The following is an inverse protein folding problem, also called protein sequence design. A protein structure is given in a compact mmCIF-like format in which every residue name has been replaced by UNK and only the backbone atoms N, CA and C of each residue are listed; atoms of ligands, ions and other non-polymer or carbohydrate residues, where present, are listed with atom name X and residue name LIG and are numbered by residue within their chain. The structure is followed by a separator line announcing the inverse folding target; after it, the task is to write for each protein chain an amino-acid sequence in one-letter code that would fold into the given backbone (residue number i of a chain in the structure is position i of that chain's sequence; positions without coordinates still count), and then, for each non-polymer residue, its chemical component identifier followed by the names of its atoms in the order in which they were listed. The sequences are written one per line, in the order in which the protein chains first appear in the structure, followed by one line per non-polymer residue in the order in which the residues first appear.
data_IF_233929629958
#
_entry.id   IF_233929629958
#
_cell.length_a   1.000
_cell.length_b   1.000
_cell.length_c   1.000
_cell.angle_alpha   90.00
_cell.angle_beta   90.00
_cell.angle_gamma   90.00
#
_symmetry.space_group_name_H-M   'P 1'
#
loop_
_entity.id
_entity.type
_entity.pdbx_description
1 polymer ?
#
# COMPACT_ATOMS: atom_id res chain seq x y z
N UNK A 1 41.15 11.98 38.09
CA UNK A 1 41.45 12.18 36.57
C UNK A 1 40.17 11.53 36.12
N UNK A 2 39.30 12.68 35.68
CA UNK A 2 37.82 11.89 35.00
C UNK A 2 38.35 11.10 33.79
N UNK A 3 38.05 10.34 32.90
CA UNK A 3 36.99 10.08 32.14
C UNK A 3 35.95 9.00 32.22
N UNK A 4 34.95 9.83 31.83
CA UNK A 4 33.50 9.10 31.63
C UNK A 4 33.80 8.44 29.98
N UNK A 5 32.94 7.50 30.10
CA UNK A 5 33.26 7.03 28.13
C UNK A 5 32.05 7.36 27.57
N UNK A 6 31.98 7.70 26.52
CA UNK A 6 31.94 8.39 25.26
C UNK A 6 30.27 7.47 25.11
N UNK A 7 28.78 8.47 25.32
CA UNK A 7 28.20 8.09 24.01
C UNK A 7 28.28 7.91 23.17
N UNK A 8 27.94 7.49 21.67
CA UNK A 8 28.30 7.67 20.92
C UNK A 8 26.90 6.46 19.99
N UNK A 9 25.79 7.95 19.87
CA UNK A 9 25.25 8.17 18.41
C UNK A 9 24.78 7.19 17.92
N UNK A 10 23.27 6.62 17.35
CA UNK A 10 22.77 6.57 16.73
C UNK A 10 21.73 7.58 16.62
N UNK A 11 21.81 8.78 16.34
CA UNK A 11 20.77 9.91 15.23
C UNK A 11 20.52 9.28 14.29
N UNK A 12 18.89 8.66 14.36
CA UNK A 12 18.65 7.85 12.97
C UNK A 12 18.30 9.06 12.41
N UNK A 13 18.78 9.10 11.12
CA UNK A 13 18.78 10.11 9.94
C UNK A 13 17.51 9.51 9.46
N UNK A 14 16.45 10.41 9.78
CA UNK A 14 15.05 10.83 9.14
C UNK A 14 15.30 12.13 8.31
N UNK A 15 15.78 11.59 7.45
CA UNK A 15 16.37 12.62 5.80
C UNK A 15 15.29 11.40 4.75
N UNK A 16 13.96 11.93 5.16
CA UNK A 16 12.96 11.92 3.81
C UNK A 16 13.04 12.81 2.79
N UNK A 17 14.04 12.38 1.90
CA UNK A 17 13.62 13.99 0.87
C UNK A 17 12.81 14.03 0.13
N UNK A 18 11.90 15.02 -0.35
CA UNK A 18 11.14 14.74 -0.97
C UNK A 18 10.98 14.29 -2.31
N UNK A 19 12.22 13.76 -2.73
CA UNK A 19 11.96 13.62 -4.45
C UNK A 19 11.83 12.02 -4.09
N UNK A 20 12.47 11.20 -2.27
CA UNK A 20 11.92 9.64 -2.16
C UNK A 20 10.75 9.61 -1.94
N UNK A 21 10.13 10.52 -1.33
CA UNK A 21 8.05 10.64 -0.97
C UNK A 21 7.35 10.79 -2.69
N UNK A 22 8.10 11.38 -3.30
CA UNK A 22 7.37 11.20 -4.77
C UNK A 22 7.65 10.36 -5.32
N UNK A 23 8.60 9.44 -5.48
CA UNK A 23 8.61 7.73 -5.92
C UNK A 23 8.12 6.94 -5.49
N UNK A 24 7.64 7.25 -3.94
CA UNK A 24 7.06 6.02 -3.32
C UNK A 24 5.64 6.18 -3.51
N UNK A 25 5.44 7.33 -3.68
CA UNK A 25 3.90 7.73 -4.27
C UNK A 25 3.57 7.06 -5.77
N UNK A 26 4.89 7.25 -6.28
CA UNK A 26 4.22 6.80 -7.94
C UNK A 26 3.72 4.92 -7.75
N UNK A 27 4.98 4.88 -6.88
CA UNK A 27 5.10 3.60 -6.51
C UNK A 27 3.88 2.64 -6.28
N UNK A 28 2.96 3.49 -5.29
CA UNK A 28 1.44 3.10 -4.37
C UNK A 28 0.77 3.25 -5.63
N UNK A 29 0.98 4.30 -6.10
CA UNK A 29 -0.35 4.50 -7.75
C UNK A 29 -0.30 3.64 -8.46
N UNK A 30 1.04 3.01 -8.94
CA UNK A 30 1.08 2.03 -9.87
C UNK A 30 0.38 0.38 -9.45
N UNK A 31 0.79 0.28 -8.21
CA UNK A 31 0.14 -0.74 -7.42
C UNK A 31 -0.80 -0.77 -7.19
N UNK A 32 -1.97 0.57 -7.07
CA UNK A 32 -3.10 0.91 -6.69
C UNK A 32 -3.73 0.58 -8.39
N UNK A 33 -2.97 0.72 -9.78
CA UNK A 33 -3.24 0.57 -11.05
C UNK A 33 -3.54 -0.91 -11.24
N UNK A 34 -2.66 -2.03 -10.78
CA UNK A 34 -2.43 -3.18 -10.82
C UNK A 34 -3.15 -3.93 -10.32
N UNK A 35 -3.51 -3.66 -9.45
CA UNK A 35 -4.59 -4.18 -8.04
C UNK A 35 -5.54 -4.20 -8.60
N UNK A 36 -6.51 -2.95 -9.74
CA UNK A 36 -7.69 -2.67 -10.74
C UNK A 36 -7.66 -3.75 -11.43
N UNK A 37 -6.34 -3.57 -12.17
CA UNK A 37 -6.54 -4.62 -13.22
C UNK A 37 -6.61 -5.94 -12.71
N UNK A 38 -5.92 -6.22 -12.38
CA UNK A 38 -6.39 -7.92 -11.76
C UNK A 38 -7.47 -7.84 -11.20
N UNK A 39 -8.27 -7.30 -10.26
CA UNK A 39 -9.58 -7.44 -9.83
C UNK A 39 -10.89 -7.51 -11.04
N UNK A 40 -10.24 -6.69 -12.51
CA UNK A 40 -11.03 -6.67 -13.18
C UNK A 40 -10.86 -8.14 -14.09
N UNK A 41 -9.76 -8.44 -14.60
CA UNK A 41 -9.58 -9.62 -14.66
C UNK A 41 -10.19 -10.76 -13.95
N UNK A 42 -10.19 -10.72 -12.87
CA UNK A 42 -11.09 -11.58 -12.27
C UNK A 42 -12.86 -11.69 -12.02
N UNK A 43 -13.26 -10.38 -12.43
CA UNK A 43 -14.31 -9.98 -12.76
C UNK A 43 -14.70 -10.70 -13.80
N UNK A 44 -13.65 -10.69 -15.24
CA UNK A 44 -13.90 -11.24 -16.68
C UNK A 44 -13.56 -12.59 -16.44
N UNK A 45 -13.27 -13.15 -15.58
CA UNK A 45 -13.20 -14.40 -15.30
C UNK A 45 -13.82 -15.67 -14.32
N UNK A 46 -14.88 -14.81 -13.65
CA UNK A 46 -16.20 -14.98 -12.81
C UNK A 46 -16.69 -16.48 -13.22
N UNK A 47 -17.29 -16.74 -14.64
CA UNK A 47 -17.59 -17.98 -14.64
C UNK A 47 -17.45 -18.92 -15.41
N UNK A 48 -15.76 -19.14 -14.81
CA UNK A 48 -14.31 -19.65 -15.29
C UNK A 48 -13.85 -20.50 -14.48
N UNK A 49 -12.97 -21.55 -14.66
CA UNK A 49 -12.04 -22.35 -13.78
C UNK A 49 -10.63 -21.25 -13.72
N UNK A 50 -10.21 -20.42 -14.05
CA UNK A 50 -9.62 -19.47 -13.63
C UNK A 50 -9.84 -18.66 -12.52
N UNK A 51 -11.34 -18.51 -12.26
CA UNK A 51 -11.62 -17.24 -11.20
C UNK A 51 -11.18 -17.64 -9.75
N UNK A 52 -10.73 -18.88 -9.76
CA UNK A 52 -10.45 -18.63 -8.32
C UNK A 52 -8.76 -18.45 -7.91
N UNK A 53 -7.85 -18.83 -8.99
CA UNK A 53 -6.67 -18.46 -9.29
C UNK A 53 -6.53 -16.44 -9.60
N UNK A 54 -7.68 -16.14 -10.35
CA UNK A 54 -7.02 -14.90 -10.63
C UNK A 54 -7.42 -13.84 -9.66
N UNK A 55 -8.06 -14.19 -8.67
CA UNK A 55 -8.55 -13.71 -7.16
C UNK A 55 -7.35 -14.11 -6.11
N UNK A 56 -6.68 -14.62 -6.14
CA UNK A 56 -5.29 -15.03 -5.62
C UNK A 56 -4.36 -13.62 -5.73
N UNK A 57 -4.72 -13.52 -7.14
CA UNK A 57 -3.72 -12.50 -7.56
C UNK A 57 -4.31 -10.93 -7.86
N UNK A 58 -5.76 -11.27 -7.36
CA UNK A 58 -5.88 -9.69 -7.26
C UNK A 58 -5.88 -9.44 -5.41
N UNK A 59 -5.93 -10.66 -4.37
CA UNK A 59 -5.69 -10.34 -3.40
C UNK A 59 -3.91 -9.88 -3.07
N UNK A 60 -3.51 -10.58 -3.89
CA UNK A 60 -2.33 -10.48 -3.17
C UNK A 60 -1.41 -8.74 -4.09
N UNK A 61 -1.73 -7.97 -4.79
CA UNK A 61 -1.65 -7.17 -5.40
C UNK A 61 -2.33 -6.12 -4.55
N UNK A 62 -3.47 -6.22 -4.17
CA UNK A 62 -4.54 -5.49 -3.14
C UNK A 62 -3.41 -5.34 -1.61
N UNK A 63 -3.61 -6.60 -1.32
CA UNK A 63 -2.32 -6.90 -0.35
C UNK A 63 -1.06 -6.14 0.14
N UNK A 64 -0.46 -6.02 -1.35
CA UNK A 64 1.17 -5.58 -1.88
C UNK A 64 0.76 -3.73 -1.54
N UNK A 65 -0.62 -3.22 -2.11
CA UNK A 65 -0.75 -1.88 -2.08
C UNK A 65 -0.93 -1.67 -0.73
N UNK A 66 -1.60 -2.24 -0.01
CA UNK A 66 -1.58 -2.27 1.92
C UNK A 66 -0.61 -2.35 2.10
N UNK A 67 0.48 -2.70 2.10
CA UNK A 67 1.99 -3.01 2.85
C UNK A 67 2.57 -2.21 2.36
N UNK A 68 2.68 -1.50 1.09
CA UNK A 68 3.62 -0.18 0.22
C UNK A 68 2.97 0.83 1.48
N UNK A 69 1.61 1.15 1.13
CA UNK A 69 1.11 2.63 1.64
C UNK A 69 1.07 2.62 3.57
N UNK A 70 0.99 1.62 3.62
CA UNK A 70 1.18 1.28 5.24
C UNK A 70 2.69 1.55 6.07
N UNK A 71 3.64 0.98 4.94
CA UNK A 71 5.28 1.17 5.08
C UNK A 71 5.80 2.58 5.24
N UNK A 72 4.52 3.05 3.98
CA UNK A 72 5.00 4.49 3.95
C UNK A 72 4.47 5.70 5.16
N UNK A 73 3.49 5.24 5.45
CA UNK A 73 3.38 6.07 6.93
C UNK A 73 3.84 5.80 7.88
N UNK A 74 4.08 4.46 8.19
CA UNK A 74 5.10 4.11 9.70
C UNK A 74 6.47 5.11 9.35
N UNK A 75 6.79 5.15 8.54
CA UNK A 75 7.83 6.10 8.12
C UNK A 75 7.80 7.41 8.23
N UNK A 76 6.96 7.93 8.17
CA UNK A 76 6.76 9.75 7.98
C UNK A 76 6.50 10.05 9.28
N UNK A 77 6.54 11.45 9.66
CA UNK A 77 6.51 12.87 11.01
C UNK A 77 4.71 12.28 10.37
N UNK A 78 4.10 12.80 11.44
CA UNK A 78 2.40 13.21 11.63
C UNK A 78 2.39 13.96 10.22
N UNK A 79 3.00 15.03 10.30
CA UNK A 79 2.66 16.60 9.22
C UNK A 79 3.12 15.78 7.81
N UNK A 80 3.73 14.75 7.78
CA UNK A 80 3.65 14.43 6.30
C UNK A 80 2.75 12.92 5.91
N UNK A 81 2.40 12.46 6.88
CA UNK A 81 1.26 11.28 7.08
C UNK A 81 -0.04 11.85 6.71
N UNK A 82 -0.49 13.12 6.93
CA UNK A 82 -1.70 13.60 6.87
C UNK A 82 -1.34 14.35 5.36
N UNK A 83 -0.40 14.81 4.55
CA UNK A 83 -0.55 15.08 3.63
C UNK A 83 -0.39 13.96 2.44
N UNK A 84 0.33 12.41 2.99
CA UNK A 84 -0.09 11.44 1.88
C UNK A 84 -1.53 11.35 1.92
N UNK A 85 -1.38 10.85 3.32
CA UNK A 85 -3.45 10.44 3.32
C UNK A 85 -4.61 11.35 2.88
N UNK A 86 -4.19 12.80 2.50
CA UNK A 86 -4.82 13.52 1.43
C UNK A 86 -4.69 13.30 -0.29
N UNK A 87 -3.40 13.00 -0.12
CA UNK A 87 -2.65 13.15 -1.87
C UNK A 87 -3.19 11.73 -2.09
N UNK A 88 -3.05 10.59 -1.45
CA UNK A 88 -3.31 8.93 -2.29
C UNK A 88 -4.22 8.03 -1.19
N UNK A 89 -4.21 8.40 0.22
CA UNK A 89 -5.52 7.60 1.14
C UNK A 89 -6.61 7.29 0.60
N UNK A 90 -7.36 8.28 -0.08
CA UNK A 90 -8.21 8.13 -0.59
C UNK A 90 -8.54 6.87 -1.70
N UNK A 91 -7.36 7.28 -3.15
CA UNK A 91 -7.06 5.74 -3.42
C UNK A 91 -7.22 4.92 -3.12
N UNK A 92 -6.33 4.53 -2.50
CA UNK A 92 -5.99 3.01 -1.75
C UNK A 92 -7.46 2.68 -0.74
N UNK A 93 -8.61 3.45 -0.48
CA UNK A 93 -9.11 3.29 0.01
C UNK A 93 -10.35 2.51 -0.37
N UNK A 94 -10.76 3.22 -1.95
CA UNK A 94 -11.21 3.04 -2.99
C UNK A 94 -11.14 2.18 -3.35
N UNK A 95 -9.94 1.48 -3.43
CA UNK A 95 -9.73 0.08 -4.17
C UNK A 95 -9.73 -1.20 -2.93
N UNK A 96 -9.55 -1.08 -1.68
CA UNK A 96 -9.83 -1.85 -0.85
C UNK A 96 -11.24 -1.94 -0.75
N UNK A 97 -11.86 -0.92 -0.57
CA UNK A 97 -13.33 -1.24 -0.98
C UNK A 97 -13.90 -1.61 -1.84
N UNK A 98 -13.30 -1.66 -3.16
CA UNK A 98 -13.88 -2.44 -4.13
C UNK A 98 -13.70 -4.22 -3.67
N UNK A 99 -12.40 -4.15 -3.77
CA UNK A 99 -11.51 -5.49 -3.14
C UNK A 99 -12.93 -6.19 -2.26
N UNK A 100 -13.41 -5.70 -1.16
CA UNK A 100 -14.25 -5.98 -0.56
C UNK A 100 -15.70 -6.44 -0.80
N UNK A 101 -16.04 -5.61 -1.69
CA UNK A 101 -17.61 -5.78 -2.11
C UNK A 101 -17.23 -6.74 -2.98
N UNK A 102 -16.07 -6.93 -3.73
CA UNK A 102 -15.90 -7.92 -5.00
C UNK A 102 -15.78 -9.54 -4.32
N UNK A 103 -15.44 -9.39 -3.01
CA UNK A 103 -15.27 -10.66 -2.48
C UNK A 103 -16.49 -11.05 -1.36
N UNK A 104 -17.53 -9.81 -0.95
CA UNK A 104 -18.66 -10.37 -0.47
C UNK A 104 -19.78 -10.78 -1.38
N UNK A 105 -19.85 -10.31 -2.62
CA UNK A 105 -20.51 -10.56 -4.06
C UNK A 105 -20.58 -11.92 -3.94
N UNK A 106 -19.38 -13.41 -3.60
CA UNK A 106 -18.80 -14.45 -3.92
C UNK A 106 -19.64 -14.81 -2.85
N UNK A 107 -19.93 -14.82 -1.92
CA UNK A 107 -20.64 -15.87 -0.55
C UNK A 107 -22.31 -15.37 -0.66
N UNK A 108 -23.22 -14.89 -1.67
CA UNK A 108 -23.93 -14.47 -1.68
C UNK A 108 -25.04 -15.89 -2.70
N UNK A 109 -23.88 -16.55 -3.47
CA UNK A 109 -24.27 -17.45 -4.20
C UNK A 109 -24.04 -19.01 -3.62
#
# INVERSE_FOLDING_TARGET
MVQQPQQWQLTRRCFSSKVDLDKEIETITDLATTAKDEMDFAEESRNSVYYNSDKVTAHEAVEELSTAYNGLLNRLSDTDKESIKTRIGMKVKEIQSAYEIMTQNDMED
#
